data_IF_360877327710
#
_entry.id   IF_360877327710
#
_cell.length_a   1.000
_cell.length_b   1.000
_cell.length_c   1.000
_cell.angle_alpha   90.00
_cell.angle_beta   90.00
_cell.angle_gamma   90.00
#
_symmetry.space_group_name_H-M   'P 1'
#
loop_
_entity.id
_entity.type
_entity.pdbx_description
1 polymer ?
#
# COMPACT_ATOMS: atom_id res chain seq x y z
N UNK A 1 18.40 6.67 -10.35
CA UNK A 1 17.11 4.98 -10.08
C UNK A 1 15.89 5.74 -9.61
N UNK A 2 14.71 5.31 -10.55
CA UNK A 2 13.11 6.24 -9.65
C UNK A 2 13.50 5.19 -8.49
N UNK A 3 12.75 5.42 -7.39
CA UNK A 3 12.11 4.73 -6.35
C UNK A 3 11.28 4.49 -6.64
N UNK A 4 10.78 2.93 -6.62
CA UNK A 4 10.10 2.22 -7.24
C UNK A 4 8.67 2.34 -5.82
N UNK A 5 7.71 3.14 -5.96
CA UNK A 5 6.80 2.98 -4.57
C UNK A 5 5.85 1.57 -4.78
N UNK A 6 6.06 0.38 -3.87
CA UNK A 6 5.23 -0.63 -3.90
C UNK A 6 3.77 -0.63 -4.18
N UNK A 7 3.46 0.78 -3.56
CA UNK A 7 2.62 0.75 -3.04
C UNK A 7 1.73 2.39 -3.14
N UNK A 8 1.41 2.50 -4.92
CA UNK A 8 1.33 3.51 -4.99
C UNK A 8 -0.16 3.78 -5.41
N UNK A 9 -1.11 2.69 -5.40
CA UNK A 9 -2.48 2.93 -5.52
C UNK A 9 -3.07 3.05 -4.06
N UNK A 10 -2.24 2.64 -3.10
CA UNK A 10 -2.65 2.49 -1.66
C UNK A 10 -2.06 4.34 -1.15
N UNK A 11 -0.76 4.40 -1.48
CA UNK A 11 -0.80 6.11 -1.18
C UNK A 11 -2.01 7.25 -2.04
N UNK A 12 -2.17 6.77 -3.47
CA UNK A 12 -2.75 7.62 -4.01
C UNK A 12 -4.28 7.78 -3.63
N UNK A 13 -5.03 6.59 -2.66
CA UNK A 13 -6.04 6.28 -2.30
C UNK A 13 -5.90 7.13 -0.86
N UNK A 14 -5.21 7.43 -0.08
CA UNK A 14 -4.74 7.80 1.23
C UNK A 14 -4.94 8.98 1.07
N UNK A 15 -4.17 9.90 -0.25
CA UNK A 15 -4.51 11.29 -0.56
C UNK A 15 -5.58 11.70 -0.50
N UNK A 16 -6.76 11.02 -1.66
CA UNK A 16 -7.71 11.27 -2.68
C UNK A 16 -8.75 11.06 -1.10
N UNK A 17 -8.45 10.52 -0.06
CA UNK A 17 -9.50 10.51 1.09
C UNK A 17 -9.19 11.03 2.42
N UNK A 18 -7.95 12.09 2.02
CA UNK A 18 -7.43 12.90 3.25
C UNK A 18 -7.20 12.12 4.66
N UNK A 19 -6.30 10.65 4.13
CA UNK A 19 -6.26 9.82 5.50
C UNK A 19 -4.76 10.20 5.28
N UNK A 20 -3.95 10.46 6.87
CA UNK A 20 -2.65 10.65 6.77
C UNK A 20 -2.38 9.52 7.14
N UNK A 21 -0.92 9.41 7.56
CA UNK A 21 -0.29 8.15 7.94
C UNK A 21 -0.09 7.88 9.13
N UNK A 22 -0.14 9.03 9.99
CA UNK A 22 0.31 9.13 11.30
C UNK A 22 -1.59 7.80 11.57
N UNK A 23 -3.11 8.59 11.01
CA UNK A 23 -4.03 7.77 11.47
C UNK A 23 -4.09 6.33 11.02
N UNK A 24 -3.19 6.18 9.81
CA UNK A 24 -3.06 4.73 9.33
C UNK A 24 -2.30 3.85 10.65
N UNK A 25 -1.22 4.27 10.92
CA UNK A 25 -0.32 3.54 11.80
C UNK A 25 -1.29 3.66 13.65
N UNK A 26 -1.84 4.70 13.95
CA UNK A 26 -3.08 4.34 15.05
C UNK A 26 -3.54 3.24 15.02
N UNK A 27 -4.08 2.93 13.30
CA UNK A 27 -5.05 1.42 13.21
C UNK A 27 -4.23 0.38 13.42
N UNK A 28 -3.59 0.26 12.56
CA UNK A 28 -2.51 -1.06 12.40
C UNK A 28 -1.51 -1.29 13.82
N UNK A 29 -1.54 -0.44 14.84
CA UNK A 29 -0.78 -0.47 15.67
C UNK A 29 0.79 0.11 15.63
N UNK A 30 0.80 0.98 15.00
CA UNK A 30 2.79 1.02 14.45
C UNK A 30 2.93 2.73 14.64
N UNK A 31 3.92 3.51 13.81
CA UNK A 31 4.73 4.68 13.91
C UNK A 31 3.91 5.18 12.16
N UNK A 32 3.87 6.36 12.23
CA UNK A 32 3.76 6.93 10.64
C UNK A 32 4.93 6.99 10.07
N UNK A 33 6.11 6.49 10.58
CA UNK A 33 7.50 6.17 10.06
C UNK A 33 7.07 4.99 9.75
N UNK A 34 6.83 3.88 10.08
CA UNK A 34 6.86 2.48 9.91
C UNK A 34 5.86 2.70 8.47
N UNK A 35 4.72 3.00 8.58
CA UNK A 35 3.90 3.14 7.43
C UNK A 35 4.74 3.54 6.11
N UNK A 36 5.26 4.97 6.46
CA UNK A 36 6.12 5.42 5.66
C UNK A 36 6.43 4.68 4.69
N UNK A 37 7.92 3.66 5.23
CA UNK A 37 8.46 2.58 5.00
C UNK A 37 7.68 1.60 4.39
N UNK A 38 6.88 1.17 4.88
CA UNK A 38 5.80 0.04 3.81
C UNK A 38 5.57 0.56 2.81
N UNK A 39 5.15 1.49 3.10
CA UNK A 39 4.31 2.43 1.71
C UNK A 39 5.17 2.35 0.23
N UNK A 40 6.59 2.81 0.98
CA UNK A 40 7.60 3.26 0.06
C UNK A 40 8.91 2.23 -0.07
N UNK A 41 8.08 0.74 0.16
CA UNK A 41 8.76 -0.42 0.07
C UNK A 41 10.61 -0.23 0.58
N UNK A 42 10.78 0.67 1.28
CA UNK A 42 12.22 0.38 2.34
C UNK A 42 11.73 0.13 3.45
N UNK A 43 10.91 -0.96 4.24
CA UNK A 43 10.33 -1.11 5.10
C UNK A 43 9.79 -2.85 4.96
N UNK A 44 9.34 -3.49 5.96
CA UNK A 44 8.66 -4.92 6.07
C UNK A 44 7.32 -4.13 5.37
N UNK A 45 6.90 -5.52 4.69
CA UNK A 45 5.25 -5.68 3.81
C UNK A 45 4.39 -5.20 4.97
N UNK A 46 3.33 -5.07 3.90
CA UNK A 46 1.95 -5.20 5.07
C UNK A 46 1.78 -6.49 5.04
N UNK A 47 1.05 -6.75 6.65
CA UNK A 47 0.22 -8.06 6.78
C UNK A 47 -0.72 -8.14 6.21
N UNK A 48 -0.94 -9.26 5.65
CA UNK A 48 -3.02 -9.57 5.95
C UNK A 48 -3.78 -8.73 6.52
N UNK A 49 -2.88 -9.13 7.82
CA UNK A 49 -3.71 -8.83 9.21
C UNK A 49 -3.84 -7.02 8.85
N UNK A 50 -2.50 -6.46 8.76
CA UNK A 50 -2.94 -5.34 8.98
C UNK A 50 -3.60 -4.61 7.24
N UNK A 51 -3.69 -4.90 6.00
CA UNK A 51 -4.96 -4.80 4.77
C UNK A 51 -6.08 -5.10 5.45
N UNK A 52 -6.42 -6.45 6.30
CA UNK A 52 -7.81 -6.91 6.46
C UNK A 52 -8.41 -5.57 7.48
N UNK A 53 -7.96 -5.36 8.21
CA UNK A 53 -8.06 -4.12 9.79
C UNK A 53 -7.96 -2.78 8.62
N UNK A 54 -6.99 -2.45 7.59
CA UNK A 54 -7.62 -0.49 7.23
C UNK A 54 -8.88 -1.10 6.22
N UNK A 55 -8.89 -2.26 5.66
CA UNK A 55 -10.61 -2.23 4.98
C UNK A 55 -11.12 -2.31 6.10
N UNK A 56 -11.46 -2.71 6.74
CA UNK A 56 -12.39 -2.92 8.00
C UNK A 56 -13.04 -1.43 8.02
N UNK A 57 -11.71 -0.89 8.77
CA UNK A 57 -12.09 0.21 9.70
C UNK A 57 -11.99 2.04 8.58
N UNK A 58 -11.45 1.79 7.16
CA UNK A 58 -11.29 2.73 6.00
C UNK A 58 -11.73 2.60 5.23
N UNK A 59 -12.56 0.91 4.70
CA UNK A 59 -12.91 0.88 3.55
C UNK A 59 -11.39 1.07 2.20
N UNK A 60 -10.62 0.73 2.45
CA UNK A 60 -9.50 0.95 1.84
C UNK A 60 -9.90 0.00 0.93
N UNK A 61 -10.02 -0.11 -0.47
CA UNK A 61 -9.80 -1.37 -1.69
C UNK A 61 -8.72 -2.54 -1.49
N UNK A 62 -8.90 -3.76 -1.25
CA UNK A 62 -8.02 -4.48 -1.36
C UNK A 62 -6.85 -4.60 -2.61
N UNK A 63 -7.41 -4.47 -3.51
CA UNK A 63 -6.27 -4.25 -4.79
C UNK A 63 -5.25 -3.23 -4.71
N UNK A 64 -5.66 -2.45 -3.64
CA UNK A 64 -4.74 -1.74 -3.27
C UNK A 64 -2.80 -2.43 -2.92
N UNK A 65 -3.51 -3.54 -2.41
CA UNK A 65 -1.92 -4.17 -1.35
C UNK A 65 -1.93 -5.30 -2.28
N UNK A 66 -2.09 -5.14 -3.65
CA UNK A 66 -1.69 -6.54 -4.17
C UNK A 66 -1.14 -5.57 -5.59
N UNK A 67 -0.79 -4.53 -5.43
CA UNK A 67 0.12 -3.81 -7.05
C UNK A 67 1.62 -5.25 -7.02
N UNK A 68 0.97 -5.70 -8.55
CA UNK A 68 2.30 -6.51 -8.98
C UNK A 68 2.45 -5.52 -10.34
N UNK A 69 3.54 -4.63 -10.24
CA UNK A 69 4.34 -4.19 -11.39
C UNK A 69 4.86 -5.11 -12.02
N UNK A 70 4.00 -5.56 -13.39
CA UNK A 70 4.52 -6.12 -14.51
C UNK A 70 4.73 -5.43 -15.61
N UNK A 71 5.87 -5.80 -15.59
CA UNK A 71 6.66 -4.80 -17.48
C UNK A 71 5.49 -4.85 -18.57
N UNK A 72 5.56 -4.17 -19.02
CA UNK A 72 4.27 -4.40 -20.27
C UNK A 72 4.93 -5.48 -21.28
N UNK A 73 6.04 -5.74 -21.31
CA UNK A 73 6.82 -6.84 -22.38
C UNK A 73 6.27 -8.65 -21.68
N UNK A 74 6.11 -8.15 -20.33
CA UNK A 74 5.74 -9.93 -19.90
C UNK A 74 4.13 -9.70 -19.73
N UNK A 75 3.29 -8.73 -20.05
CA UNK A 75 1.62 -8.99 -19.74
C UNK A 75 1.07 -9.61 -21.43
N UNK A 76 2.17 -9.82 -22.41
CA UNK A 76 1.54 -10.36 -23.53
C UNK A 76 1.12 -11.69 -23.23
N UNK A 77 -0.50 -12.27 -22.85
CA UNK A 77 -0.80 -13.82 -23.41
C UNK A 77 -0.23 -14.25 -24.76
N UNK A 78 0.86 -15.45 -24.20
CA UNK A 78 1.08 -15.86 -25.48
C UNK A 78 0.35 -17.17 -25.25
N UNK A 79 -0.65 -16.82 -26.48
CA UNK A 79 -1.35 -18.12 -27.58
C UNK A 79 -0.45 -19.13 -27.69
#
# INVERSE_FOLDING_TARGET
MKKRIIYRQLKGWLVSNNISQKRVGEIIGTTANVVNKKINGTGSDFKLSEARTLHNKLKVPTDCFFEIEVPSSEQKETC
#
